data_IF_119513155223
#
_entry.id   IF_119513155223
#
_cell.length_a   1.000
_cell.length_b   1.000
_cell.length_c   1.000
_cell.angle_alpha   90.00
_cell.angle_beta   90.00
_cell.angle_gamma   90.00
#
_symmetry.space_group_name_H-M   'P 1'
#
loop_
_entity.id
_entity.type
_entity.pdbx_description
1 polymer ?
#
# COMPACT_ATOMS: atom_id res chain seq x y z
N UNK A 1 10.77 13.34 40.31
CA UNK A 1 10.79 12.01 39.61
C UNK A 1 9.04 11.73 39.37
N UNK A 2 8.19 12.39 39.18
CA UNK A 2 6.70 11.63 38.62
C UNK A 2 6.16 12.14 36.90
N UNK A 3 7.36 12.34 36.15
CA UNK A 3 6.75 13.04 34.55
C UNK A 3 7.38 11.83 33.65
N UNK A 4 8.39 10.93 34.05
CA UNK A 4 8.33 10.04 33.34
C UNK A 4 7.47 8.95 32.78
N UNK A 5 6.89 8.15 33.68
CA UNK A 5 6.38 7.03 33.77
C UNK A 5 4.92 7.48 32.49
N UNK A 6 4.29 8.69 32.78
CA UNK A 6 3.41 9.31 32.33
C UNK A 6 4.11 9.50 30.31
N UNK A 7 4.99 9.44 30.30
CA UNK A 7 5.68 9.82 28.69
C UNK A 7 5.41 8.37 27.85
N UNK A 8 6.24 7.54 29.00
CA UNK A 8 6.29 5.45 28.24
C UNK A 8 4.46 5.49 28.02
N UNK A 9 3.76 4.92 29.17
CA UNK A 9 2.47 5.08 28.80
C UNK A 9 1.88 5.98 27.55
N UNK A 10 1.90 7.08 27.98
CA UNK A 10 1.20 7.38 26.23
C UNK A 10 2.13 7.54 25.02
N UNK A 11 3.24 6.99 24.77
CA UNK A 11 3.84 6.34 23.67
C UNK A 11 3.26 4.87 23.33
N UNK A 12 3.45 4.05 24.27
CA UNK A 12 2.68 3.13 24.25
C UNK A 12 0.91 2.69 23.47
N UNK A 13 0.46 3.27 24.42
CA UNK A 13 -1.01 3.94 23.78
C UNK A 13 -1.33 4.20 22.58
N UNK A 14 -0.39 5.36 22.43
CA UNK A 14 -0.51 5.71 20.84
C UNK A 14 0.11 5.35 19.79
N UNK A 15 0.83 4.27 19.72
CA UNK A 15 1.26 3.07 19.05
C UNK A 15 0.15 2.02 18.80
N UNK A 16 0.16 1.99 20.01
CA UNK A 16 -1.30 0.36 19.72
C UNK A 16 -2.74 0.79 19.12
N UNK A 17 -2.93 2.48 19.48
CA UNK A 17 -4.15 3.08 18.95
C UNK A 17 -4.09 3.00 17.36
N UNK A 18 -2.52 3.61 17.09
CA UNK A 18 -2.34 3.61 15.47
C UNK A 18 -2.15 2.09 14.35
N UNK A 19 -1.67 1.38 15.59
CA UNK A 19 -1.83 -0.09 15.08
C UNK A 19 -3.23 -1.15 14.90
N UNK A 20 -4.12 -0.35 15.77
CA UNK A 20 -5.07 -0.23 15.60
C UNK A 20 -5.61 -0.19 14.23
N UNK A 21 -5.84 1.18 14.33
CA UNK A 21 -6.35 1.99 12.92
C UNK A 21 -5.57 1.04 11.74
N UNK A 22 -4.27 0.70 11.44
CA UNK A 22 -3.81 0.25 10.67
C UNK A 22 -4.36 -0.92 10.22
N UNK A 23 -4.75 -2.16 11.17
CA UNK A 23 -5.58 -3.28 11.36
C UNK A 23 -6.48 -3.25 10.83
N UNK A 24 -7.65 -2.14 11.46
CA UNK A 24 -8.96 -2.27 10.92
C UNK A 24 -9.14 -1.43 9.12
N UNK A 25 -7.93 -0.93 8.87
CA UNK A 25 -8.39 -0.40 7.69
C UNK A 25 -7.62 -1.42 6.53
N UNK A 26 -6.74 -2.37 7.23
CA UNK A 26 -6.64 -3.40 6.24
C UNK A 26 -7.76 -4.44 6.02
N UNK A 27 -8.34 -4.40 7.32
CA UNK A 27 -9.43 -5.48 7.66
C UNK A 27 -9.94 -4.77 6.25
N UNK A 28 -11.15 -3.49 6.15
CA UNK A 28 -11.76 -2.71 5.58
C UNK A 28 -11.57 -2.55 4.12
N UNK A 29 -10.14 -2.73 3.49
CA UNK A 29 -9.93 -2.91 2.56
C UNK A 29 -9.71 -3.84 1.73
N UNK A 30 -9.51 -5.26 2.58
CA UNK A 30 -9.73 -6.56 2.29
C UNK A 30 -11.50 -6.63 2.12
N UNK A 31 -12.33 -6.57 2.85
CA UNK A 31 -13.77 -7.32 2.88
C UNK A 31 -14.46 -6.21 1.42
N UNK A 32 -13.86 -4.88 1.33
CA UNK A 32 -14.59 -4.64 -0.22
C UNK A 32 -13.90 -4.82 -1.04
N UNK A 33 -12.23 -5.30 -1.11
CA UNK A 33 -12.36 -5.77 -2.58
C UNK A 33 -12.49 -7.07 -2.57
N UNK A 34 -12.97 -8.01 -1.44
CA UNK A 34 -13.63 -9.19 -1.69
C UNK A 34 -14.66 -9.00 -2.23
N UNK A 35 -15.86 -8.08 -1.98
CA UNK A 35 -16.85 -8.62 -1.51
C UNK A 35 -17.53 -7.11 -2.94
N UNK A 36 -17.18 -6.16 -2.93
CA UNK A 36 -17.78 -5.13 -3.98
C UNK A 36 -17.06 -5.05 -5.39
N UNK A 37 -17.59 -4.17 -6.25
CA UNK A 37 -17.24 -4.42 -7.51
C UNK A 37 -16.05 -3.14 -7.37
N UNK A 38 -14.91 -3.22 -8.92
CA UNK A 38 -14.28 -1.92 -8.73
C UNK A 38 -14.10 -0.80 -8.28
N UNK A 39 -15.79 -0.47 -8.87
CA UNK A 39 -15.51 1.14 -8.14
C UNK A 39 -16.20 1.13 -6.92
N UNK A 40 -17.20 0.81 -6.25
CA UNK A 40 -17.24 0.94 -4.79
C UNK A 40 -16.45 0.46 -4.17
N UNK A 41 -15.15 -0.54 -4.60
CA UNK A 41 -13.70 -0.96 -3.87
C UNK A 41 -13.27 0.68 -4.03
N UNK A 42 -13.09 1.55 -4.93
CA UNK A 42 -12.14 2.40 -5.44
C UNK A 42 -13.21 3.77 -4.61
N UNK A 43 -13.99 3.68 -4.29
CA UNK A 43 -14.49 4.74 -3.44
C UNK A 43 -14.13 4.42 -1.94
N UNK A 44 -14.79 3.05 -1.70
CA UNK A 44 -14.08 2.69 -0.28
C UNK A 44 -12.99 2.78 0.17
N UNK A 45 -11.93 2.44 -0.80
CA UNK A 45 -10.17 2.47 -0.62
C UNK A 45 -9.61 3.76 -0.68
N UNK A 46 -10.65 4.73 -1.14
CA UNK A 46 -10.48 6.16 -1.18
C UNK A 46 -10.39 6.72 0.44
N UNK A 47 -11.82 6.46 0.70
CA UNK A 47 -12.73 7.00 1.96
C UNK A 47 -11.24 6.31 3.04
N UNK A 48 -10.62 5.12 3.40
CA UNK A 48 -10.33 4.90 3.93
C UNK A 48 -9.00 5.47 4.23
N UNK A 49 -7.83 5.57 2.79
CA UNK A 49 -7.39 6.13 3.04
C UNK A 49 -6.87 7.99 3.62
N UNK A 50 -7.88 8.46 3.12
CA UNK A 50 -8.65 10.15 3.48
C UNK A 50 -8.38 10.45 5.15
N UNK A 51 -9.06 9.09 5.57
CA UNK A 51 -8.84 9.10 7.09
C UNK A 51 -7.58 8.60 7.94
N UNK A 52 -7.39 7.96 6.58
CA UNK A 52 -5.75 6.93 7.66
C UNK A 52 -4.82 8.03 7.53
N UNK A 53 -4.41 9.15 6.77
CA UNK A 53 -3.44 9.80 6.49
C UNK A 53 -2.67 10.16 7.44
N UNK A 54 -3.30 10.94 8.47
CA UNK A 54 -2.91 11.63 9.29
C UNK A 54 -2.56 10.85 11.13
N UNK A 55 -3.17 9.43 10.60
CA UNK A 55 -3.26 8.70 11.86
C UNK A 55 -1.98 7.35 11.74
N UNK A 56 -1.79 7.19 10.74
CA UNK A 56 -1.08 5.58 10.53
C UNK A 56 -0.53 5.98 8.54
N UNK A 57 -0.98 6.91 8.05
CA UNK A 57 -0.60 7.28 6.61
C UNK A 57 -0.93 6.52 5.34
N UNK A 58 -2.17 5.25 5.96
CA UNK A 58 -3.03 4.04 4.79
C UNK A 58 -1.90 3.41 4.41
N UNK A 59 -1.09 2.57 4.79
CA UNK A 59 -0.16 1.71 4.33
C UNK A 59 -1.14 0.66 3.85
N UNK A 60 -1.69 -0.17 5.29
CA UNK A 60 -2.57 -1.15 4.50
C UNK A 60 -1.76 -2.51 4.08
N UNK A 61 -0.70 -2.44 3.83
CA UNK A 61 0.18 -3.30 2.42
C UNK A 61 1.68 -3.39 3.56
N UNK A 62 2.22 -4.55 3.45
CA UNK A 62 3.65 -4.69 3.61
C UNK A 62 4.89 -4.36 2.61
N UNK A 63 4.05 -4.10 1.24
CA UNK A 63 5.08 -3.72 0.39
C UNK A 63 5.16 -2.36 0.51
N UNK A 64 3.80 -1.77 0.16
CA UNK A 64 4.38 -0.30 0.79
C UNK A 64 4.96 0.16 2.03
N UNK A 65 4.84 0.03 3.33
CA UNK A 65 5.15 -0.50 4.58
C UNK A 65 7.29 -0.40 4.19
N UNK A 66 7.46 -1.31 3.93
CA UNK A 66 9.08 -1.58 3.94
C UNK A 66 9.67 -0.46 2.77
N UNK A 67 9.17 -0.36 1.70
CA UNK A 67 9.26 0.68 0.82
C UNK A 67 8.73 1.93 1.46
N UNK A 68 8.52 2.29 2.29
CA UNK A 68 8.32 3.86 3.17
C UNK A 68 9.20 3.91 3.87
N UNK A 69 9.50 2.87 4.83
CA UNK A 69 10.41 2.46 5.85
C UNK A 69 11.88 2.97 5.01
N UNK A 70 12.14 2.30 3.36
CA UNK A 70 13.34 2.69 3.30
C UNK A 70 13.48 4.09 2.58
N UNK A 71 12.49 5.00 2.49
CA UNK A 71 12.51 6.23 1.59
C UNK A 71 13.51 7.06 2.52
N UNK A 72 14.36 7.97 1.81
CA UNK A 72 15.31 8.78 2.43
C UNK A 72 14.70 10.16 3.02
N UNK A 73 13.42 10.38 3.54
CA UNK A 73 13.17 11.42 4.16
C UNK A 73 13.53 11.34 5.54
N UNK A 74 14.49 12.41 6.20
CA UNK A 74 15.40 12.25 6.58
C UNK A 74 14.29 12.55 7.88
N UNK A 75 14.05 11.47 9.11
CA UNK A 75 13.63 11.59 10.52
C UNK A 75 12.09 11.01 11.18
N UNK A 76 11.65 10.54 10.00
CA UNK A 76 10.44 10.55 10.48
C UNK A 76 9.50 9.02 10.58
N UNK A 77 10.14 7.84 10.34
CA UNK A 77 9.12 6.56 9.95
C UNK A 77 9.95 5.60 11.19
N UNK A 78 9.54 5.48 12.09
CA UNK A 78 9.69 4.40 13.07
C UNK A 78 9.78 3.33 12.90
N UNK A 79 11.14 2.46 12.41
CA UNK A 79 10.94 0.92 12.02
C UNK A 79 10.52 -0.27 12.72
N UNK A 80 10.81 0.01 14.11
CA UNK A 80 9.95 -1.09 15.16
C UNK A 80 7.93 -0.21 15.04
N UNK A 81 7.53 0.44 14.54
CA UNK A 81 6.33 0.89 14.25
C UNK A 81 5.72 0.04 12.99
N UNK A 82 6.93 -0.10 12.06
CA UNK A 82 6.57 -0.27 10.42
C UNK A 82 6.36 -1.87 10.60
N UNK A 83 7.73 -2.37 11.74
CA UNK A 83 7.59 -4.05 11.62
C UNK A 83 6.11 -4.66 11.99
N UNK A 84 5.68 -3.88 13.28
CA UNK A 84 4.35 -3.71 13.33
C UNK A 84 2.94 -3.62 13.04
N UNK A 85 3.16 -2.32 12.08
CA UNK A 85 2.21 -2.64 10.60
C UNK A 85 2.37 -3.78 9.82
N UNK A 86 3.19 -4.06 9.26
CA UNK A 86 3.19 -5.66 8.66
C UNK A 86 2.55 -6.61 9.39
N UNK A 87 2.48 -7.12 10.79
CA UNK A 87 1.61 -8.04 11.63
C UNK A 87 0.50 -7.66 11.22
N UNK A 88 0.06 -6.26 11.72
CA UNK A 88 -1.46 -5.95 12.12
C UNK A 88 -1.87 -6.25 10.49
N UNK A 89 -0.99 -5.65 9.57
CA UNK A 89 -1.85 -6.06 8.46
C UNK A 89 -2.58 -7.00 7.80
N UNK A 90 -1.02 -8.26 8.21
CA UNK A 90 -1.36 -9.46 7.56
C UNK A 90 -2.52 -10.36 8.81
N UNK A 91 -2.64 -9.73 9.99
CA UNK A 91 -3.67 -10.07 10.31
C UNK A 91 -5.72 -9.75 10.01
N UNK A 92 -4.97 -8.60 9.91
CA UNK A 92 -6.42 -7.96 9.20
C UNK A 92 -6.50 -8.12 8.04
N UNK A 93 -5.86 -8.21 6.71
CA UNK A 93 -5.98 -9.07 5.91
C UNK A 93 -6.94 -10.55 5.66
N UNK A 94 -6.52 -11.69 6.83
CA UNK A 94 -6.94 -12.33 7.00
C UNK A 94 -8.54 -12.83 7.95
N UNK A 95 -8.32 -11.53 9.00
CA UNK A 95 -9.80 -11.07 9.12
C UNK A 95 -10.77 -10.68 8.26
N UNK A 96 -10.45 -9.85 7.83
CA UNK A 96 -11.16 -9.19 6.18
C UNK A 96 -11.33 -10.40 4.92
N UNK A 97 -10.53 -11.58 5.20
CA UNK A 97 -10.74 -12.56 3.61
C UNK A 97 -12.08 -12.97 4.76
N UNK A 98 -11.80 -13.55 6.04
CA UNK A 98 -12.20 -14.26 6.89
C UNK A 98 -13.84 -13.96 6.99
N UNK A 99 -13.73 -12.59 7.17
CA UNK A 99 -15.41 -11.86 7.27
C UNK A 99 -16.05 -12.26 5.87
N UNK A 100 -15.13 -11.29 4.81
CA UNK A 100 -15.75 -12.01 3.45
C UNK A 100 -16.15 -13.47 2.75
N UNK A 101 -15.59 -14.13 3.43
CA UNK A 101 -15.55 -16.06 3.05
C UNK A 101 -17.20 -15.85 4.36
N UNK A 102 -17.22 -15.68 5.10
CA UNK A 102 -18.29 -16.09 6.05
C UNK A 102 -19.89 -15.58 5.23
N UNK A 103 -19.61 -14.64 4.73
CA UNK A 103 -20.39 -13.25 3.90
C UNK A 103 -20.89 -14.08 2.79
N UNK A 104 -20.20 -14.28 1.92
CA UNK A 104 -20.35 -14.78 0.24
C UNK A 104 -19.99 -16.42 0.19
N UNK A 105 -19.41 -17.23 1.45
CA UNK A 105 -19.10 -18.65 0.78
C UNK A 105 -17.91 -18.72 -0.10
N UNK A 106 -17.47 -17.99 -0.65
CA UNK A 106 -16.28 -17.92 -1.40
C UNK A 106 -14.91 -17.87 -0.84
N UNK A 107 -14.00 -18.60 -1.33
CA UNK A 107 -12.93 -18.45 -0.78
C UNK A 107 -11.60 -16.84 -1.47
N UNK A 108 -12.26 -17.14 -2.55
CA UNK A 108 -11.46 -16.00 -3.24
C UNK A 108 -11.09 -16.40 -4.98
N UNK A 109 -10.64 -15.71 -5.38
CA UNK A 109 -10.17 -15.71 -6.91
C UNK A 109 -9.12 -15.25 -7.18
N UNK A 110 -7.78 -15.28 -6.56
CA UNK A 110 -6.37 -15.15 -6.47
C UNK A 110 -5.92 -16.63 -7.39
N UNK A 111 -5.96 -16.37 -8.49
CA UNK A 111 -5.48 -18.16 -8.87
C UNK A 111 -4.86 -17.82 -10.10
N UNK A 112 -3.77 -19.29 -10.28
CA UNK A 112 -3.07 -19.06 -11.45
C UNK A 112 -3.41 -19.87 -12.39
N UNK A 113 -4.38 -20.05 -13.26
CA UNK A 113 -5.43 -21.35 -13.73
C UNK A 113 -4.26 -21.85 -14.47
N UNK A 114 -3.03 -21.45 -15.25
CA UNK A 114 -1.87 -22.35 -15.57
C UNK A 114 -0.99 -22.08 -15.52
N UNK A 115 0.52 -23.02 -15.39
CA UNK A 115 1.77 -22.71 -14.92
C UNK A 115 1.68 -21.79 -16.68
N UNK A 116 1.32 -21.70 -17.96
CA UNK A 116 2.13 -21.13 -18.52
C UNK A 116 1.89 -19.50 -18.29
N UNK A 117 1.07 -19.27 -17.35
CA UNK A 117 0.87 -17.73 -17.03
C UNK A 117 1.70 -17.29 -15.59
N UNK A 118 2.70 -18.13 -15.36
CA UNK A 118 2.96 -17.80 -13.94
C UNK A 118 4.14 -16.90 -14.48
N UNK A 119 5.21 -16.69 -15.05
CA UNK A 119 5.71 -15.48 -15.69
C UNK A 119 5.11 -14.31 -15.86
N UNK A 120 4.18 -14.15 -16.75
CA UNK A 120 2.66 -12.93 -16.79
C UNK A 120 2.48 -12.57 -15.02
N UNK A 121 1.90 -13.20 -14.24
CA UNK A 121 1.35 -12.91 -12.96
C UNK A 121 3.22 -12.32 -12.38
N UNK A 122 4.03 -12.67 -12.29
CA UNK A 122 5.38 -12.12 -11.68
C UNK A 122 5.49 -10.48 -12.47
N UNK A 123 5.23 -10.70 -13.51
CA UNK A 123 5.47 -9.14 -14.14
C UNK A 123 4.59 -8.50 -14.16
N UNK A 124 3.27 -9.22 -13.77
CA UNK A 124 2.07 -8.28 -13.43
C UNK A 124 2.20 -7.90 -12.07
N UNK A 125 2.34 -8.49 -10.77
CA UNK A 125 2.90 -8.01 -9.49
C UNK A 125 3.77 -6.91 -9.70
N UNK A 126 5.23 -7.47 -10.10
CA UNK A 126 6.05 -6.38 -10.25
C UNK A 126 5.72 -4.93 -11.18
N UNK A 127 4.98 -4.69 -12.40
CA UNK A 127 4.86 -3.98 -12.42
C UNK A 127 3.29 -2.95 -11.63
N UNK A 128 2.57 -3.67 -11.62
CA UNK A 128 1.05 -3.07 -11.08
C UNK A 128 1.65 -2.53 -9.38
N UNK A 129 2.28 -3.03 -8.74
CA UNK A 129 2.58 -2.91 -7.19
C UNK A 129 3.67 -1.51 -7.33
N UNK A 130 4.83 -1.92 -8.94
CA UNK A 130 5.70 -0.25 -9.08
C UNK A 130 4.39 1.04 -9.31
N UNK A 131 3.71 0.50 -10.05
CA UNK A 131 2.99 1.86 -10.55
C UNK A 131 2.40 2.23 -9.13
N UNK A 132 1.71 1.65 -8.15
CA UNK A 132 0.87 1.97 -7.61
C UNK A 132 2.33 2.34 -6.42
N UNK A 133 2.55 2.24 -5.54
CA UNK A 133 3.84 2.49 -4.57
C UNK A 133 4.36 3.36 -4.97
N UNK A 134 5.16 3.86 -6.51
CA UNK A 134 5.54 5.03 -7.21
C UNK A 134 4.61 6.32 -6.64
N UNK A 135 3.19 5.59 -7.26
CA UNK A 135 2.10 6.83 -7.14
C UNK A 135 1.80 7.28 -5.92
N UNK A 136 2.35 6.20 -4.95
CA UNK A 136 1.94 6.51 -2.98
C UNK A 136 3.16 7.11 -2.87
N UNK A 137 4.25 7.10 -2.90
CA UNK A 137 5.35 7.28 -2.52
C UNK A 137 5.47 9.12 -3.05
N UNK A 138 4.90 9.79 -4.49
CA UNK A 138 4.44 10.91 -4.85
C UNK A 138 3.89 11.74 -3.96
N UNK A 139 2.64 11.03 -4.08
CA UNK A 139 1.18 11.56 -3.37
C UNK A 139 2.06 11.79 -1.80
N UNK A 140 2.53 11.07 -0.98
CA UNK A 140 2.89 10.90 0.64
C UNK A 140 4.15 11.79 0.81
N UNK A 141 4.84 12.13 -0.38
CA UNK A 141 6.19 13.42 0.13
C UNK A 141 5.89 14.71 -0.56
N UNK A 142 5.71 15.84 0.59
CA UNK A 142 5.24 17.30 0.74
C UNK A 142 5.91 17.48 -1.05
N UNK A 143 7.38 17.47 -1.32
CA UNK A 143 7.78 18.24 -2.18
C UNK A 143 7.09 17.74 -3.68
N UNK A 144 6.73 16.58 -4.00
CA UNK A 144 6.17 15.35 -5.32
C UNK A 144 4.76 15.53 -5.24
N UNK A 145 3.76 15.81 -4.19
CA UNK A 145 2.18 15.89 -4.44
C UNK A 145 1.94 16.36 -4.70
N UNK A 146 0.67 16.35 -5.32
CA UNK A 146 -0.15 17.17 -6.92
C UNK A 146 -1.24 17.96 -6.47
N UNK A 147 -1.44 17.19 -4.96
CA UNK A 147 -2.25 18.52 -4.33
C UNK A 147 -1.98 18.08 -2.84
N UNK A 148 -2.02 19.31 -2.30
CA UNK A 148 -1.74 19.78 -0.05
C UNK A 148 -3.08 19.26 0.09
N UNK A 149 -4.50 19.03 -0.74
CA UNK A 149 -5.66 18.39 -0.24
C UNK A 149 -5.98 17.09 -0.30
N UNK A 150 -5.82 16.47 1.21
CA UNK A 150 -6.01 15.28 1.79
C UNK A 150 -6.51 14.49 0.89
N UNK A 151 -8.10 14.67 0.02
CA UNK A 151 -8.95 14.27 -0.22
C UNK A 151 -8.20 14.00 -1.95
N UNK A 152 -8.03 14.59 -2.18
CA UNK A 152 -7.79 14.46 -3.62
C UNK A 152 -6.43 13.73 -3.68
N UNK A 153 -5.45 13.74 -2.77
CA UNK A 153 -3.86 12.97 -3.56
C UNK A 153 -4.57 11.48 -2.96
N UNK A 154 -5.43 11.67 -1.94
CA UNK A 154 -5.58 10.21 -1.59
C UNK A 154 -6.94 9.53 -2.46
N UNK A 155 -7.59 10.08 -3.05
CA UNK A 155 -8.06 9.41 -4.22
C UNK A 155 -7.22 9.31 -5.59
N UNK A 156 -5.99 10.25 -5.96
CA UNK A 156 -5.26 9.63 -6.62
C UNK A 156 -4.59 8.39 -6.73
N UNK A 157 -3.93 8.03 -5.12
CA UNK A 157 -3.69 6.84 -4.75
C UNK A 157 -4.88 5.51 -5.10
N UNK A 158 -5.78 6.18 -4.51
CA UNK A 158 -6.89 4.91 -4.73
C UNK A 158 -7.25 4.28 -6.10
N UNK A 159 -7.02 5.13 -7.01
CA UNK A 159 -7.51 5.31 -8.84
C UNK A 159 -6.42 4.85 -9.34
N UNK A 160 -5.57 4.88 -8.88
CA UNK A 160 -3.92 4.02 -9.38
C UNK A 160 -3.82 2.81 -8.66
N UNK A 161 -4.39 2.19 -7.74
CA UNK A 161 -4.72 0.82 -6.99
C UNK A 161 -5.72 -0.24 -7.56
N UNK A 162 -6.83 0.83 -7.71
CA UNK A 162 -8.16 0.44 -8.61
C UNK A 162 -7.46 -0.38 -10.19
N UNK A 163 -7.08 1.02 -10.63
CA UNK A 163 -6.32 0.92 -12.57
C UNK A 163 -5.64 -0.79 -12.43
N UNK A 164 -4.65 -0.77 -11.13
CA UNK A 164 -3.43 -0.94 -11.38
C UNK A 164 -4.17 -3.29 -11.06
N UNK A 165 -5.17 -2.99 -10.22
CA UNK A 165 -6.10 -4.41 -10.35
C UNK A 165 -6.62 -4.54 -11.41
N UNK A 166 -7.38 -3.70 -11.85
CA UNK A 166 -7.61 -4.01 -13.27
C UNK A 166 -7.06 -4.30 -14.10
N UNK A 167 -5.70 -3.81 -14.60
CA UNK A 167 -4.59 -4.54 -14.99
C UNK A 167 -3.72 -5.70 -14.92
N UNK A 168 -4.32 -6.07 -13.61
CA UNK A 168 -3.87 -7.81 -13.06
C UNK A 168 -5.48 -8.26 -13.31
N UNK A 169 -6.10 -8.20 -13.41
CA UNK A 169 -7.09 -9.05 -13.59
C UNK A 169 -7.01 -10.36 -14.38
N UNK A 170 -6.44 -10.15 -15.72
CA UNK A 170 -5.79 -11.54 -16.31
C UNK A 170 -5.37 -12.68 -15.67
N UNK A 171 -4.08 -12.33 -14.68
CA UNK A 171 -3.50 -13.19 -14.34
C UNK A 171 -4.42 -13.02 -12.60
N UNK A 172 -5.05 -12.88 -11.93
CA UNK A 172 -5.37 -12.53 -10.44
C UNK A 172 -4.35 -11.93 -9.63
N UNK A 173 -4.21 -10.59 -9.75
CA UNK A 173 -3.06 -9.76 -8.93
C UNK A 173 -3.82 -9.50 -7.58
N UNK A 174 -2.64 -9.13 -6.73
CA UNK A 174 -2.95 -8.69 -5.27
C UNK A 174 -2.19 -7.36 -4.98
N UNK A 175 -1.09 -7.48 -5.28
CA UNK A 175 -0.07 -6.08 -5.24
C UNK A 175 0.26 -5.97 -3.68
N UNK A 176 -0.47 -6.76 -3.25
CA UNK A 176 0.07 -6.42 -1.49
C UNK A 176 -0.19 -7.85 -1.00
N UNK A 177 1.07 -8.45 -0.59
CA UNK A 177 1.69 -9.28 0.26
C UNK A 177 0.55 -9.74 1.44
N UNK A 178 -0.08 -8.74 2.31
CA UNK A 178 -0.78 -8.90 3.21
C UNK A 178 -2.20 -9.41 2.74
N UNK A 179 -2.93 -8.89 1.25
CA UNK A 179 -4.27 -9.40 0.66
C UNK A 179 -4.17 -10.55 0.51
N UNK A 180 -2.75 -10.68 -0.32
CA UNK A 180 -2.95 -11.78 -1.10
C UNK A 180 -2.87 -13.57 -0.26
N UNK A 181 -2.07 -13.43 0.96
CA UNK A 181 -2.24 -14.26 1.21
C UNK A 181 -3.16 -14.45 2.30
N UNK A 182 -4.02 -13.22 2.88
CA UNK A 182 -5.09 -13.95 3.60
C UNK A 182 -6.43 -14.26 3.05
N UNK A 183 -6.48 -13.93 1.53
CA UNK A 183 -7.50 -14.89 0.22
C UNK A 183 -7.07 -16.07 0.29
N UNK A 184 -5.50 -16.13 -0.29
CA UNK A 184 -5.23 -17.68 -0.20
C UNK A 184 -5.61 -18.53 0.61
N UNK A 185 -5.40 -18.01 2.30
CA UNK A 185 -5.51 -18.83 3.41
C UNK A 185 -7.21 -18.96 3.36
N UNK A 186 -8.14 -18.17 3.13
CA UNK A 186 -9.75 -18.24 3.00
C UNK A 186 -10.35 -19.43 1.84
N UNK A 187 -8.89 -19.02 0.73
CA UNK A 187 -9.50 -20.28 -0.61
C UNK A 187 -8.83 -21.77 0.25
N UNK A 188 -8.44 -22.42 0.84
CA UNK A 188 -7.53 -23.19 1.65
C UNK A 188 -9.27 -23.77 2.19
N UNK A 189 -9.78 -22.95 2.95
CA UNK A 189 -11.34 -23.70 3.61
C UNK A 189 -12.04 -24.12 1.90
N UNK A 190 -12.10 -23.39 1.36
CA UNK A 190 -13.08 -23.49 0.33
C UNK A 190 -12.26 -24.43 -0.82
N UNK A 191 -11.18 -24.25 -1.07
CA UNK A 191 -10.95 -25.37 -2.07
C UNK A 191 -9.97 -26.39 -2.16
N UNK A 192 -9.34 -26.11 -0.85
CA UNK A 192 -8.30 -26.95 -0.27
C UNK A 192 -6.58 -26.59 -0.59
N UNK A 193 -5.73 -27.47 -0.36
CA UNK A 193 -4.16 -27.29 -0.18
C UNK A 193 -3.26 -26.23 -1.47
N UNK A 194 -3.36 -27.11 -2.53
CA UNK A 194 -3.15 -26.52 -4.08
C UNK A 194 -3.20 -24.97 -4.27
N UNK A 195 -4.57 -24.38 -3.96
CA UNK A 195 -4.37 -22.95 -3.91
C UNK A 195 -3.06 -22.20 -3.45
N UNK A 196 -2.10 -22.65 -2.26
CA UNK A 196 -1.25 -21.96 -1.79
C UNK A 196 -0.07 -22.26 -3.06
N UNK A 197 -0.07 -23.40 -3.92
CA UNK A 197 1.20 -23.48 -5.08
C UNK A 197 1.86 -22.38 -5.21
N UNK A 198 1.20 -21.07 -5.28
CA UNK A 198 1.72 -19.59 -6.09
C UNK A 198 1.46 -18.80 -5.30
N UNK A 199 1.40 -18.89 -3.92
CA UNK A 199 1.09 -17.83 -3.18
C UNK A 199 1.91 -16.87 -2.75
N UNK A 200 3.41 -17.28 -3.03
CA UNK A 200 4.71 -16.65 -2.94
C UNK A 200 5.04 -15.60 -3.93
N UNK A 201 4.39 -16.05 -4.92
CA UNK A 201 4.31 -14.80 -6.22
C UNK A 201 3.94 -13.43 -5.89
N UNK A 202 2.31 -13.98 -5.08
CA UNK A 202 1.56 -12.30 -4.52
C UNK A 202 2.66 -11.55 -3.23
N UNK A 203 3.23 -12.30 -2.43
CA UNK A 203 4.16 -12.40 -1.62
C UNK A 203 5.41 -11.77 -1.72
N UNK A 204 6.16 -11.83 -2.31
CA UNK A 204 7.40 -11.86 -2.74
C UNK A 204 7.37 -10.56 -4.00
N UNK A 205 6.48 -10.78 -5.08
CA UNK A 205 7.06 -9.67 -6.28
C UNK A 205 6.36 -8.65 -5.71
N UNK A 206 5.36 -7.86 -4.90
CA UNK A 206 4.98 -6.31 -4.71
C UNK A 206 6.01 -5.89 -3.47
N UNK A 207 7.03 -6.54 -3.01
CA UNK A 207 8.02 -5.92 -2.79
C UNK A 207 9.32 -5.42 -3.69
N UNK A 208 9.35 -6.34 -4.70
CA UNK A 208 10.32 -6.14 -6.03
C UNK A 208 9.78 -4.97 -6.73
N UNK A 209 8.07 -4.78 -6.79
CA UNK A 209 7.71 -3.70 -7.56
C UNK A 209 7.98 -2.19 -6.57
N UNK A 210 7.82 -2.60 -5.12
CA UNK A 210 7.70 -1.66 -3.90
C UNK A 210 9.80 -0.85 -4.11
N UNK A 211 10.54 -2.23 -4.52
CA UNK A 211 12.03 -1.26 -4.77
C UNK A 211 12.25 -0.83 -5.83
N UNK A 212 11.77 -1.12 -6.82
CA UNK A 212 11.65 0.09 -7.92
C UNK A 212 11.31 1.05 -7.93
N UNK A 213 10.12 0.98 -7.36
CA UNK A 213 9.20 1.95 -7.09
C UNK A 213 10.10 3.11 -6.19
N UNK A 214 10.75 3.00 -5.30
CA UNK A 214 11.70 3.74 -4.60
C UNK A 214 12.78 3.98 -5.18
N UNK A 215 13.58 3.32 -6.23
CA UNK A 215 14.96 3.41 -6.91
C UNK A 215 14.32 4.27 -8.11
N UNK A 216 13.03 4.30 -8.75
CA UNK A 216 12.70 5.44 -9.56
C UNK A 216 12.01 6.79 -8.90
N UNK A 217 11.15 6.53 -7.50
CA UNK A 217 10.98 7.75 -6.63
C UNK A 217 12.42 8.71 -6.47
N UNK A 218 13.03 8.18 -5.76
CA UNK A 218 14.56 9.24 -5.35
C UNK A 218 15.09 9.60 -5.95
N UNK A 219 15.38 8.84 -7.40
CA UNK A 219 16.82 9.12 -8.01
C UNK A 219 16.36 9.96 -9.23
N UNK A 220 15.06 9.62 -9.80
CA UNK A 220 14.85 10.18 -10.93
C UNK A 220 13.78 11.13 -11.05
N UNK A 221 12.73 10.75 -10.31
CA UNK A 221 11.16 11.68 -10.55
C UNK A 221 11.85 12.91 -9.31
N UNK A 222 11.82 12.56 -7.82
CA UNK A 222 12.59 13.88 -6.80
C UNK A 222 13.27 14.63 -7.81
N UNK A 223 14.65 14.22 -8.03
CA UNK A 223 15.76 14.14 -8.58
C UNK A 223 15.55 15.39 -9.65
N UNK A 224 14.44 15.61 -10.40
CA UNK A 224 14.49 15.77 -11.71
C UNK A 224 13.31 16.90 -11.29
N UNK A 225 12.56 16.88 -10.52
CA UNK A 225 11.96 17.84 -9.99
C UNK A 225 12.55 19.18 -9.29
N UNK A 226 13.52 18.68 -8.27
CA UNK A 226 14.36 19.66 -8.27
C UNK A 226 15.27 20.02 -8.75
N UNK A 227 15.87 19.88 -9.69
CA UNK A 227 16.79 20.50 -10.75
C UNK A 227 15.88 21.71 -11.70
N UNK A 228 14.47 20.91 -11.78
CA UNK A 228 13.65 21.73 -12.70
C UNK A 228 13.26 23.55 -11.38
N UNK A 229 13.46 22.98 -10.58
CA UNK A 229 13.01 24.11 -9.45
C UNK A 229 14.18 24.82 -9.30
N UNK A 230 15.77 24.57 -9.19
CA UNK A 230 16.85 25.06 -9.18
C UNK A 230 16.96 26.25 -10.53
N UNK A 231 16.39 25.62 -11.63
CA UNK A 231 16.71 26.23 -12.66
C UNK A 231 15.27 27.34 -12.87
N UNK A 232 14.41 26.91 -12.77
CA UNK A 232 13.61 28.17 -12.43
C UNK A 232 13.91 29.28 -12.12
N UNK A 233 14.03 29.18 -10.64
CA UNK A 233 14.51 30.14 -9.28
C UNK A 233 15.54 30.51 -10.09
N UNK A 234 16.60 29.85 -10.74
CA UNK A 234 17.80 31.14 -11.21
C UNK A 234 17.35 32.22 -12.52
N UNK A 235 16.13 31.28 -13.34
CA UNK A 235 15.53 32.33 -14.34
C UNK A 235 14.93 33.65 -13.68
N UNK A 236 14.15 33.41 -12.84
CA UNK A 236 13.24 34.61 -12.06
C UNK A 236 14.56 35.26 -11.59
N UNK A 237 15.47 35.04 -10.93
CA UNK A 237 16.08 36.12 -10.13
C UNK A 237 17.28 36.68 -11.54
N UNK A 238 17.71 36.02 -12.62
CA UNK A 238 17.86 36.92 -13.59
C UNK A 238 17.02 37.89 -14.50
N UNK A 239 15.60 37.46 -14.20
CA UNK A 239 15.07 38.78 -14.81
C UNK A 239 14.87 39.82 -13.81
N UNK A 240 14.45 39.57 -12.77
CA UNK A 240 14.70 40.68 -11.27
C UNK A 240 15.59 41.56 -11.47
N UNK A 241 16.79 41.48 -12.03
CA UNK A 241 18.14 42.40 -12.62
C UNK A 241 18.17 43.01 -13.14
N UNK A 242 17.03 42.33 -14.36
CA UNK A 242 17.08 43.50 -16.18
C UNK A 242 15.91 44.51 -15.79
#
# INVERSE_FOLDING_TARGET
MKKEGNSFAKVFCSSFLILIFEFVGTVVLTVFQRMTNEVIFLFAFWWILALSYNITGGHFNPAVTITFMLRKDKGKFNWPLGFAYIIVQFIGAFCGALLAFMWTQEGGNIVISDIKYTFQAILSEIFASFLFIFMFLVQTEEATRFSQDKAIWSLIVAATYGTCLEFNEKVSGSLNPAFGLGVHLTMLMDHGHHFLKYSWIFIVFPFVGGIIALIVHEFVYKKTQELIQEEDEEDEKQESIL
#
